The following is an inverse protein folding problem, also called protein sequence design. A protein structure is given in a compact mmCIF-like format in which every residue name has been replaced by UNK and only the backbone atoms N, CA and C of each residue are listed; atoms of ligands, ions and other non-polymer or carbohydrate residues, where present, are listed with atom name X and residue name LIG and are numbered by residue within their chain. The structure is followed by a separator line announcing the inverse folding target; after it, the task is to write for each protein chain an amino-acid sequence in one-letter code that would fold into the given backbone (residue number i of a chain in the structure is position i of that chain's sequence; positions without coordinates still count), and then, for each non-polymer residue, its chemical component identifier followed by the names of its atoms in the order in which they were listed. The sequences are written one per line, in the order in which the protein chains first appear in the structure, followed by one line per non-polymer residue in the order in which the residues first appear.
data_IF_152152994204
#
_entry.id   IF_152152994204
#
_cell.length_a   1.000
_cell.length_b   1.000
_cell.length_c   1.000
_cell.angle_alpha   90.00
_cell.angle_beta   90.00
_cell.angle_gamma   90.00
#
_symmetry.space_group_name_H-M   'P 1'
#
loop_
_entity.id
_entity.type
_entity.pdbx_description
1 polymer ?
#
# COMPACT_ATOMS: atom_id res chain seq x y z
N UNK A 1 -8.93 5.25 36.08
CA UNK A 1 -9.78 6.16 34.99
C UNK A 1 -9.33 5.50 33.56
N UNK A 2 -9.53 4.28 33.36
CA UNK A 2 -9.30 3.90 32.11
C UNK A 2 -10.21 3.99 30.87
N UNK A 3 -9.84 4.32 30.10
CA UNK A 3 -10.28 4.40 28.57
C UNK A 3 -9.49 4.49 27.50
N UNK A 4 -9.58 3.04 27.22
CA UNK A 4 -9.04 3.11 25.43
C UNK A 4 -8.38 2.35 24.66
N UNK A 5 -7.83 1.64 25.42
CA UNK A 5 -7.47 -0.03 25.07
C UNK A 5 -8.57 -1.46 24.12
N UNK A 6 -9.37 -0.49 23.35
CA UNK A 6 -10.20 -1.37 22.22
C UNK A 6 -10.44 -0.80 20.89
N UNK A 7 -9.35 -0.08 20.59
CA UNK A 7 -10.00 0.24 19.33
C UNK A 7 -8.32 0.08 18.65
N UNK A 8 -7.15 -0.71 18.75
CA UNK A 8 -5.84 -0.93 18.54
C UNK A 8 -6.39 -2.33 17.48
N UNK A 9 -7.67 -3.24 17.95
CA UNK A 9 -8.12 -4.58 16.98
C UNK A 9 -8.47 -3.84 15.73
N UNK A 10 -9.60 -3.18 15.78
CA UNK A 10 -10.43 -2.80 14.82
C UNK A 10 -9.87 -1.66 13.90
N UNK A 11 -8.71 -1.45 13.83
CA UNK A 11 -7.62 -0.31 13.12
C UNK A 11 -7.54 -1.74 11.32
N UNK A 12 -8.00 -0.61 10.37
CA UNK A 12 -7.25 -1.02 9.05
C UNK A 12 -5.90 -0.91 9.15
N UNK A 13 -4.77 -2.09 9.25
CA UNK A 13 -3.41 -1.86 9.07
C UNK A 13 -2.93 -2.11 7.66
N UNK A 14 -2.08 -1.83 7.11
CA UNK A 14 -1.20 -2.19 5.61
C UNK A 14 0.34 -2.96 6.08
N UNK A 15 0.53 -3.25 5.51
CA UNK A 15 1.87 -4.15 5.48
C UNK A 15 2.12 -4.10 3.94
N UNK A 16 3.46 -3.85 3.89
CA UNK A 16 4.72 -4.41 2.90
C UNK A 16 5.99 -5.17 3.34
N UNK A 17 6.21 -5.94 2.26
CA UNK A 17 7.54 -6.57 2.57
C UNK A 17 9.07 -6.38 1.55
N UNK A 18 9.68 -6.76 1.89
CA UNK A 18 10.77 -6.03 1.35
C UNK A 18 11.43 -4.98 1.56
N UNK A 19 12.21 -4.38 0.11
CA UNK A 19 12.31 -2.93 -0.29
C UNK A 19 11.18 -2.09 -0.23
N UNK A 20 9.54 -2.50 -0.92
CA UNK A 20 9.12 -1.81 -0.43
C UNK A 20 8.67 -1.16 1.08
N UNK A 21 9.05 -2.30 2.12
CA UNK A 21 8.67 -1.62 3.41
C UNK A 21 9.62 -0.70 4.01
N UNK A 22 11.34 -0.49 2.76
CA UNK A 22 12.02 0.45 3.06
C UNK A 22 11.23 1.88 3.49
N UNK A 23 12.07 2.93 3.94
CA UNK A 23 11.49 4.17 4.22
C UNK A 23 11.72 5.29 3.32
N UNK A 24 12.41 4.85 1.89
CA UNK A 24 12.35 5.32 0.81
C UNK A 24 10.89 5.47 0.27
N UNK A 25 10.20 4.16 0.01
CA UNK A 25 9.05 3.71 -0.69
C UNK A 25 7.70 4.66 0.50
N UNK A 26 7.92 3.39 1.67
CA UNK A 26 6.84 3.62 2.83
C UNK A 26 6.80 4.46 2.96
N UNK A 27 7.96 5.73 3.66
CA UNK A 27 8.31 6.95 4.03
C UNK A 27 7.85 8.27 3.52
N UNK A 28 8.46 7.84 2.45
CA UNK A 28 8.77 9.45 1.23
C UNK A 28 7.56 9.61 0.03
N UNK A 29 6.36 8.67 0.42
CA UNK A 29 5.13 8.84 -0.57
C UNK A 29 4.23 10.00 -0.25
N UNK A 30 4.50 10.72 -1.67
CA UNK A 30 3.55 11.82 -1.45
C UNK A 30 2.22 11.87 -0.92
N UNK A 31 1.66 12.61 0.01
CA UNK A 31 0.48 12.55 0.71
C UNK A 31 0.11 12.47 1.97
N UNK A 32 1.43 11.53 2.46
CA UNK A 32 1.16 11.15 4.02
C UNK A 32 1.87 12.00 4.96
N UNK A 33 2.54 13.48 4.41
CA UNK A 33 2.95 14.38 5.47
C UNK A 33 1.59 15.60 4.93
N UNK A 34 0.71 15.77 5.83
CA UNK A 34 -0.29 16.67 6.37
C UNK A 34 0.35 17.98 6.24
N UNK A 35 0.60 18.56 4.89
CA UNK A 35 1.23 19.68 4.60
C UNK A 35 0.25 20.63 4.21
N UNK A 36 -0.63 21.25 5.32
CA UNK A 36 -1.60 22.46 5.49
C UNK A 36 -1.46 23.49 4.66
N UNK A 37 -1.93 23.74 3.49
CA UNK A 37 -2.11 24.77 2.13
C UNK A 37 -0.90 26.42 1.94
N UNK A 38 -0.62 26.25 1.21
CA UNK A 38 0.01 27.45 0.28
C UNK A 38 0.91 27.80 -0.98
N UNK A 39 0.29 27.71 -2.19
CA UNK A 39 1.38 28.35 -3.30
C UNK A 39 1.52 27.13 -4.31
N UNK A 40 1.86 28.22 -5.60
CA UNK A 40 2.23 27.44 -6.75
C UNK A 40 3.58 27.26 -6.58
N UNK A 41 4.90 27.28 -6.23
CA UNK A 41 5.90 26.80 -6.00
C UNK A 41 5.56 25.49 -5.38
N UNK A 42 4.92 25.10 -4.59
CA UNK A 42 4.89 23.64 -3.94
C UNK A 42 4.43 22.91 -4.92
N UNK A 43 3.66 23.53 -5.69
CA UNK A 43 3.02 22.53 -6.69
C UNK A 43 3.99 21.58 -7.49
N UNK A 44 4.71 22.46 -7.60
CA UNK A 44 6.41 22.18 -8.59
C UNK A 44 6.81 21.02 -7.42
N UNK A 45 6.87 21.38 -6.32
CA UNK A 45 7.95 20.58 -5.35
C UNK A 45 6.96 19.22 -5.22
N UNK A 46 6.01 19.41 -5.51
CA UNK A 46 5.36 18.11 -4.96
C UNK A 46 4.88 16.82 -6.05
N UNK A 47 5.02 18.11 -7.39
CA UNK A 47 5.12 16.94 -8.64
C UNK A 47 6.93 16.43 -8.63
N UNK A 48 7.61 17.01 -8.18
CA UNK A 48 8.76 16.60 -8.19
C UNK A 48 9.20 15.39 -7.43
N UNK A 49 8.71 15.63 -5.38
CA UNK A 49 8.51 14.67 -5.00
C UNK A 49 7.42 13.39 -5.83
N UNK A 50 6.47 13.08 -5.91
CA UNK A 50 5.95 12.42 -6.70
C UNK A 50 6.94 11.79 -7.72
N UNK A 51 7.30 12.32 -8.78
CA UNK A 51 8.09 11.69 -9.79
C UNK A 51 9.19 10.95 -9.06
N UNK A 52 9.72 11.89 -8.30
CA UNK A 52 11.33 10.69 -7.45
C UNK A 52 10.84 9.89 -6.93
N UNK A 53 9.48 9.92 -6.39
CA UNK A 53 9.05 8.71 -5.37
C UNK A 53 8.52 7.81 -6.64
N UNK A 54 7.95 8.13 -7.67
CA UNK A 54 7.69 6.89 -8.55
C UNK A 54 8.76 6.40 -8.96
N UNK A 55 9.98 6.90 -9.67
CA UNK A 55 11.20 6.69 -10.20
C UNK A 55 11.59 5.52 -9.32
N UNK A 56 11.98 5.90 -7.43
CA UNK A 56 12.36 5.04 -6.94
C UNK A 56 11.26 3.64 -6.33
N UNK A 57 10.44 3.91 -6.57
CA UNK A 57 9.10 2.74 -6.83
C UNK A 57 9.57 1.51 -7.49
N UNK A 58 9.92 2.47 -8.98
CA UNK A 58 10.09 1.48 -10.43
C UNK A 58 11.45 0.69 -10.23
N UNK A 59 12.66 1.82 -9.35
CA UNK A 59 13.92 1.07 -8.97
C UNK A 59 13.59 -0.09 -8.29
N UNK A 60 12.74 0.25 -7.12
CA UNK A 60 12.20 -0.92 -5.95
C UNK A 60 11.56 -1.88 -6.32
N UNK A 61 10.62 -2.04 -7.74
CA UNK A 61 10.30 -2.81 -8.50
C UNK A 61 10.69 -3.94 -8.85
N UNK A 62 11.60 -3.34 -9.54
CA UNK A 62 12.75 -4.25 -10.15
C UNK A 62 13.55 -4.94 -9.59
N UNK A 63 14.11 -4.46 -8.44
CA UNK A 63 15.78 -4.73 -7.51
C UNK A 63 14.69 -5.41 -6.56
N UNK A 64 13.19 -5.25 -6.12
CA UNK A 64 13.07 -6.14 -4.61
C UNK A 64 13.04 -7.43 -4.85
N UNK A 65 12.61 -8.66 -6.06
CA UNK A 65 13.08 -10.08 -6.44
C UNK A 65 14.25 -10.69 -6.41
N UNK A 66 15.10 -9.61 -7.11
CA UNK A 66 16.75 -10.44 -7.27
C UNK A 66 17.38 -10.03 -5.64
N UNK A 67 17.33 -8.73 -5.18
CA UNK A 67 17.79 -8.37 -3.88
C UNK A 67 17.84 -9.49 -2.55
N UNK A 68 16.44 -10.26 -2.82
CA UNK A 68 16.22 -11.42 -1.83
C UNK A 68 16.22 -12.80 -2.51
N UNK A 69 16.31 -12.89 -3.19
CA UNK A 69 17.27 -14.14 -4.17
C UNK A 69 18.50 -14.16 -4.12
N UNK A 70 19.56 -12.93 -4.43
CA UNK A 70 21.00 -13.25 -3.95
C UNK A 70 21.16 -13.03 -2.32
N UNK A 71 20.56 -12.44 -1.82
CA UNK A 71 20.12 -12.68 -0.19
C UNK A 71 20.13 -13.96 0.25
N UNK A 72 19.05 -15.12 -0.48
CA UNK A 72 18.58 -15.76 0.25
C UNK A 72 17.44 -15.70 1.28
N UNK A 73 17.14 -14.17 1.14
CA UNK A 73 16.12 -13.81 1.78
C UNK A 73 16.78 -13.38 2.86
N UNK A 74 17.82 -13.07 3.45
CA UNK A 74 18.46 -12.36 4.26
C UNK A 74 17.99 -10.84 4.56
N UNK A 75 18.54 -10.32 3.47
CA UNK A 75 18.25 -8.85 2.90
C UNK A 75 16.59 -8.83 2.19
N UNK A 76 16.06 -7.39 2.53
CA UNK A 76 14.28 -7.35 2.06
C UNK A 76 13.35 -8.95 2.33
N UNK A 77 13.77 -9.34 3.04
CA UNK A 77 12.99 -10.62 3.41
C UNK A 77 11.71 -10.03 4.86
N UNK A 78 12.04 -8.94 5.05
CA UNK A 78 11.14 -8.49 6.39
C UNK A 78 9.50 -8.45 6.15
N UNK A 79 8.67 -8.60 6.08
CA UNK A 79 7.34 -7.58 6.55
C UNK A 79 7.35 -6.95 7.55
N UNK A 80 6.63 -5.76 7.10
CA UNK A 80 6.90 -4.90 7.90
C UNK A 80 5.50 -3.94 7.71
N UNK A 81 4.72 -3.50 8.97
CA UNK A 81 3.38 -2.17 8.85
C UNK A 81 4.24 -1.19 8.02
N UNK A 82 2.96 -0.51 7.46
CA UNK A 82 3.71 0.69 6.80
C UNK A 82 2.28 1.47 6.62
N UNK A 83 2.35 2.91 7.00
CA UNK A 83 1.41 4.05 6.67
C UNK A 83 0.31 4.01 5.41
N UNK A 84 -0.51 3.79 4.98
CA UNK A 84 -1.21 4.44 4.03
C UNK A 84 -1.85 5.60 3.56
N UNK A 85 -2.22 5.74 2.50
CA UNK A 85 -3.16 6.59 2.75
C UNK A 85 -4.19 7.29 3.37
N UNK A 86 -4.80 7.98 4.17
CA UNK A 86 -5.71 8.51 4.78
C UNK A 86 -6.79 7.89 4.10
N UNK A 87 -7.41 7.92 2.66
CA UNK A 87 -8.11 7.13 2.21
C UNK A 87 -9.02 5.98 2.52
N UNK A 88 -7.43 5.06 2.13
CA UNK A 88 -7.19 3.56 2.35
C UNK A 88 -7.60 3.02 4.06
N UNK A 89 -7.76 3.67 4.81
CA UNK A 89 -8.18 3.58 6.30
C UNK A 89 -10.14 3.74 6.52
N UNK A 90 -10.86 4.32 5.59
CA UNK A 90 -11.83 3.95 5.53
C UNK A 90 -12.73 2.41 5.20
N UNK A 91 -13.21 2.11 6.64
CA UNK A 91 -13.75 0.61 6.52
C UNK A 91 -15.42 0.66 5.52
N UNK A 92 -15.39 1.82 5.81
CA UNK A 92 -17.22 1.41 4.62
C UNK A 92 -16.92 1.03 3.03
N UNK A 93 -15.86 1.88 2.99
CA UNK A 93 -14.96 1.97 1.70
C UNK A 93 -14.35 0.09 1.30
N UNK A 94 -13.86 0.24 2.35
CA UNK A 94 -13.69 -1.22 2.67
C UNK A 94 -13.81 -2.26 2.31
N UNK A 95 -15.34 -2.60 2.83
CA UNK A 95 -16.26 -3.29 3.08
C UNK A 95 -16.94 -3.72 1.33
N UNK A 96 -17.07 -2.23 1.06
CA UNK A 96 -18.07 -2.67 -0.34
C UNK A 96 -17.06 -2.78 -1.48
N UNK A 97 -15.78 -2.50 -1.28
CA UNK A 97 -14.52 -3.24 -2.43
C UNK A 97 -15.23 -4.83 -2.57
N UNK A 98 -14.70 -4.69 -0.93
CA UNK A 98 -14.86 -6.45 -0.88
C UNK A 98 -16.07 -7.04 -1.12
N UNK A 99 -17.12 -6.82 -0.98
CA UNK A 99 -18.32 -7.41 -1.47
C UNK A 99 -18.49 -7.66 -2.88
N UNK A 100 -18.14 -6.20 -3.82
CA UNK A 100 -18.00 -6.17 -4.81
C UNK A 100 -16.62 -6.81 -6.14
N UNK A 101 -15.45 -7.30 -5.05
CA UNK A 101 -14.64 -8.40 -5.89
C UNK A 101 -15.14 -9.76 -5.37
N UNK A 102 -15.39 -9.95 -4.14
CA UNK A 102 -16.05 -11.49 -3.83
C UNK A 102 -17.39 -11.82 -5.03
N UNK A 103 -18.07 -10.95 -5.51
CA UNK A 103 -18.92 -10.67 -6.61
C UNK A 103 -18.85 -11.48 -7.98
N UNK A 104 -17.61 -10.48 -8.01
CA UNK A 104 -16.76 -10.94 -9.37
C UNK A 104 -16.26 -12.26 -9.57
N UNK A 105 -15.42 -12.66 -8.63
CA UNK A 105 -15.03 -13.69 -8.28
C UNK A 105 -15.68 -14.57 -9.02
N UNK A 106 -17.31 -14.90 -8.26
CA UNK A 106 -17.56 -15.89 -7.99
C UNK A 106 -18.35 -15.79 -9.64
N UNK A 107 -18.44 -14.77 -10.29
CA UNK A 107 -18.88 -14.94 -11.42
C UNK A 107 -18.52 -15.55 -12.58
N UNK A 108 -16.46 -15.26 -12.28
CA UNK A 108 -15.81 -15.93 -13.12
C UNK A 108 -15.65 -17.03 -13.14
N UNK A 109 -15.43 -17.72 -11.26
CA UNK A 109 -15.73 -19.44 -10.62
C UNK A 109 -16.79 -19.93 -11.77
N UNK A 110 -18.02 -19.48 -11.83
CA UNK A 110 -19.29 -19.82 -12.29
C UNK A 110 -19.05 -20.30 -14.13
N UNK A 111 -18.31 -19.08 -14.63
CA UNK A 111 -18.33 -19.02 -16.15
C UNK A 111 -17.27 -19.63 -16.39
N UNK A 112 -16.19 -20.56 -15.55
CA UNK A 112 -15.02 -21.75 -16.06
C UNK A 112 -15.95 -23.04 -15.61
N UNK A 113 -16.91 -23.02 -14.68
CA UNK A 113 -17.49 -24.11 -14.17
C UNK A 113 -18.45 -24.68 -16.09
N UNK A 114 -19.21 -24.11 -16.65
CA UNK A 114 -20.14 -23.80 -17.81
C UNK A 114 -18.98 -24.01 -18.80
N UNK A 115 -17.92 -23.80 -18.76
CA UNK A 115 -16.82 -24.23 -20.18
C UNK A 115 -16.20 -25.24 -20.31
N UNK A 116 -16.15 -25.91 -18.90
CA UNK A 116 -15.67 -27.73 -18.65
C UNK A 116 -16.76 -28.66 -18.51
N UNK A 117 -17.81 -27.99 -18.92
CA UNK A 117 -19.39 -29.38 -18.40
C UNK A 117 -19.60 -29.12 -20.13
#
# INVERSE_FOLDING_TARGET
DGDGDGDAATRLRFYARGLFASRLVAGCAPGLRDEVNDGLVRSASWHLNYYAWGIATLAVSMLDWPVRACSRGRFAGRTAEVRSSPASYDEATASELWEKAGAAASRVARGKEMLVG
#
